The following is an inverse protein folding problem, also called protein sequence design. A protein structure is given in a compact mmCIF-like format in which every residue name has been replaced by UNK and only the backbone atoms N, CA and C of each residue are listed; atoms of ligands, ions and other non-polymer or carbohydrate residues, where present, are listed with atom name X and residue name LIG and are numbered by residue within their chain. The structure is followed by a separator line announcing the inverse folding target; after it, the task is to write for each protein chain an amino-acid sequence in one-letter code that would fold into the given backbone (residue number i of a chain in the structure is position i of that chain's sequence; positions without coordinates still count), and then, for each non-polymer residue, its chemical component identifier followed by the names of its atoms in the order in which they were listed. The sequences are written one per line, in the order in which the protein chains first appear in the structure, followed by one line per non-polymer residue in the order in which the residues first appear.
data_IF_882107785199
#
_entry.id   IF_882107785199
#
_cell.length_a   1.000
_cell.length_b   1.000
_cell.length_c   1.000
_cell.angle_alpha   90.00
_cell.angle_beta   90.00
_cell.angle_gamma   90.00
#
_symmetry.space_group_name_H-M   'P 1'
#
loop_
_entity.id
_entity.type
_entity.pdbx_description
1 polymer ?
#
# COMPACT_ATOMS: atom_id res chain seq x y z
N UNK A 1 48.71 -5.95 7.96
CA UNK A 1 48.08 -5.12 8.77
C UNK A 1 46.56 -5.55 8.08
N UNK A 2 45.82 -6.07 9.17
CA UNK A 2 44.17 -6.49 9.10
C UNK A 2 43.45 -5.03 8.55
N UNK A 3 42.92 -5.50 7.49
CA UNK A 3 41.69 -4.22 6.88
C UNK A 3 40.14 -4.06 7.58
N UNK A 4 40.02 -3.05 8.17
CA UNK A 4 39.00 -2.12 9.19
C UNK A 4 37.77 -3.20 8.57
N UNK A 5 37.11 -3.45 9.68
CA UNK A 5 35.46 -3.81 9.71
C UNK A 5 34.51 -4.00 9.01
N UNK A 6 34.82 -2.36 7.73
CA UNK A 6 34.05 -1.36 7.06
C UNK A 6 33.91 -1.72 6.01
N UNK A 7 34.12 -3.35 5.38
CA UNK A 7 33.78 -3.62 3.92
C UNK A 7 33.37 -4.75 3.76
N UNK A 8 32.08 -4.57 3.56
CA UNK A 8 31.37 -5.15 2.44
C UNK A 8 29.93 -5.88 2.86
N UNK A 9 29.03 -5.34 2.70
CA UNK A 9 27.46 -5.89 2.63
C UNK A 9 27.47 -5.74 1.02
N UNK A 10 28.28 -5.40 0.54
CA UNK A 10 28.25 -5.70 -1.10
C UNK A 10 28.01 -6.99 -2.00
N UNK A 11 28.89 -7.71 -1.51
CA UNK A 11 29.13 -9.08 -1.79
C UNK A 11 28.14 -10.59 -1.66
N UNK A 12 27.66 -10.29 -0.97
CA UNK A 12 26.69 -11.39 -0.84
C UNK A 12 25.60 -10.86 -1.72
N UNK A 13 25.42 -11.97 -2.62
CA UNK A 13 24.51 -12.07 -3.75
C UNK A 13 23.57 -13.10 -3.41
N UNK A 14 22.74 -13.01 -2.17
CA UNK A 14 22.00 -13.29 -1.42
C UNK A 14 21.06 -12.07 -1.45
N UNK A 15 20.05 -11.54 -2.46
CA UNK A 15 19.06 -10.33 -1.79
C UNK A 15 18.81 -11.17 -0.19
N UNK A 16 18.46 -10.16 0.42
CA UNK A 16 18.45 -10.71 1.69
C UNK A 16 16.99 -10.84 1.89
N UNK A 17 16.46 -12.04 2.19
CA UNK A 17 15.08 -12.51 2.59
C UNK A 17 14.24 -11.03 2.90
N UNK A 18 13.53 -10.68 2.39
CA UNK A 18 12.62 -9.88 3.13
C UNK A 18 12.05 -10.38 4.45
N UNK A 19 13.09 -10.06 5.69
CA UNK A 19 12.30 -10.34 6.62
C UNK A 19 10.86 -10.29 6.49
N UNK A 20 9.58 -11.50 6.75
CA UNK A 20 8.30 -10.98 6.76
C UNK A 20 8.29 -9.58 7.94
N UNK A 21 7.38 -8.32 7.12
CA UNK A 21 7.63 -7.19 7.40
C UNK A 21 6.64 -7.32 9.36
N UNK A 22 7.25 -7.09 10.00
CA UNK A 22 6.95 -6.94 11.27
C UNK A 22 5.91 -6.20 11.75
N UNK A 23 6.17 -4.96 10.37
CA UNK A 23 4.83 -3.50 10.66
C UNK A 23 3.64 -3.58 9.89
N UNK A 24 3.26 -4.69 9.24
CA UNK A 24 1.83 -4.72 8.70
C UNK A 24 0.53 -4.30 9.82
N UNK A 25 0.90 -3.17 10.17
CA UNK A 25 -0.44 -2.80 10.94
C UNK A 25 -1.66 -2.67 10.13
N UNK A 26 -2.56 -3.43 10.29
CA UNK A 26 -3.91 -3.89 10.66
C UNK A 26 -4.89 -2.94 10.81
N UNK A 27 -5.44 -1.43 10.26
CA UNK A 27 -6.48 -1.05 11.48
C UNK A 27 -7.92 -1.98 11.30
N UNK A 28 -8.75 -1.98 11.66
CA UNK A 28 -10.32 -2.12 11.35
C UNK A 28 -10.91 -1.23 10.75
N UNK A 29 -11.54 -1.35 9.87
CA UNK A 29 -12.49 -0.28 9.09
C UNK A 29 -14.00 -0.44 9.36
N UNK A 30 -14.91 0.09 9.30
CA UNK A 30 -15.93 0.00 9.25
C UNK A 30 -16.50 0.46 8.36
N UNK A 31 -17.13 -0.10 7.08
CA UNK A 31 -17.53 -0.41 5.69
C UNK A 31 -18.90 -0.49 5.80
N UNK A 32 -19.98 0.12 5.78
CA UNK A 32 -21.52 -0.15 5.38
C UNK A 32 -21.18 -1.71 4.34
N UNK A 33 -21.52 -2.95 4.94
CA UNK A 33 -21.87 -3.85 3.55
C UNK A 33 -20.58 -4.88 3.33
N UNK A 34 -19.41 -4.24 4.48
CA UNK A 34 -18.39 -5.15 4.34
C UNK A 34 -18.18 -5.62 5.82
N UNK A 35 -18.09 -6.92 5.96
CA UNK A 35 -17.79 -7.63 7.41
C UNK A 35 -16.19 -7.82 7.17
N UNK A 36 -15.21 -7.31 8.44
CA UNK A 36 -14.05 -7.26 8.77
C UNK A 36 -13.20 -6.95 7.70
N UNK A 37 -13.08 -5.86 7.49
CA UNK A 37 -12.35 -5.08 6.56
C UNK A 37 -11.70 -4.65 7.39
N UNK A 38 -9.96 -4.92 7.00
CA UNK A 38 -8.64 -4.51 7.68
C UNK A 38 -7.98 -4.06 6.59
N UNK A 39 -7.40 -2.51 6.82
CA UNK A 39 -6.91 -1.45 6.10
C UNK A 39 -5.40 -1.91 6.29
N UNK A 40 -4.33 -1.75 5.65
CA UNK A 40 -3.08 -1.85 5.87
C UNK A 40 -2.74 -0.17 6.04
N UNK A 41 -1.92 0.04 7.08
CA UNK A 41 -1.91 1.30 7.94
C UNK A 41 -0.24 1.26 6.84
N UNK A 42 -0.47 2.69 6.25
CA UNK A 42 1.40 2.53 6.07
C UNK A 42 1.55 4.07 5.89
N UNK A 43 2.75 4.67 6.50
CA UNK A 43 2.94 5.83 6.93
C UNK A 43 3.82 5.94 5.74
N UNK A 44 4.23 5.34 5.20
CA UNK A 44 5.10 5.86 3.48
C UNK A 44 4.26 6.29 2.51
N UNK A 45 2.76 5.37 2.73
CA UNK A 45 2.05 6.13 1.89
C UNK A 45 1.37 7.45 1.71
N UNK A 46 1.55 8.29 1.02
CA UNK A 46 1.13 10.18 1.02
C UNK A 46 -0.13 10.02 0.34
N UNK A 47 -1.25 8.69 0.11
CA UNK A 47 -2.68 8.52 -0.25
C UNK A 47 -2.94 7.24 0.59
N UNK A 48 -4.37 6.72 1.00
CA UNK A 48 -5.02 5.83 0.80
C UNK A 48 -5.66 4.97 -0.50
N UNK A 49 -5.72 4.08 -0.61
CA UNK A 49 -5.82 3.07 -1.71
C UNK A 49 -6.82 2.45 -1.55
N UNK A 50 -8.24 2.28 -2.16
CA UNK A 50 -9.26 0.88 -2.19
C UNK A 50 -8.90 0.35 -3.49
N UNK A 51 -9.22 -1.41 -3.07
CA UNK A 51 -9.00 -2.04 -4.59
C UNK A 51 -10.85 -1.42 -5.19
N UNK A 52 -10.73 -1.93 -6.30
CA UNK A 52 -11.59 -1.54 -7.49
C UNK A 52 -13.13 -2.50 -7.25
N UNK A 53 -12.09 -3.75 -6.51
CA UNK A 53 -13.40 -4.53 -6.16
C UNK A 53 -13.94 -4.66 -4.70
N UNK A 54 -13.61 -3.85 -4.18
CA UNK A 54 -14.24 -3.69 -2.72
C UNK A 54 -15.18 -2.00 -3.07
N UNK A 55 -14.38 -1.23 -3.47
CA UNK A 55 -15.68 -0.10 -3.75
C UNK A 55 -16.69 -0.42 -4.40
N UNK A 56 -16.88 -1.26 -5.49
CA UNK A 56 -17.88 -2.10 -6.30
C UNK A 56 -18.74 -2.94 -5.40
N UNK A 57 -18.27 -3.78 -4.54
CA UNK A 57 -19.10 -4.52 -3.17
C UNK A 57 -19.42 -3.45 -2.49
N UNK A 58 -18.86 -2.24 -1.82
CA UNK A 58 -19.60 -0.94 -1.33
C UNK A 58 -21.13 -0.54 -2.01
N UNK A 59 -20.90 -0.78 -3.38
CA UNK A 59 -22.45 -0.12 -3.84
C UNK A 59 -21.59 1.69 -4.44
N UNK A 60 -20.79 1.89 -3.83
CA UNK A 60 -20.44 3.43 -3.53
C UNK A 60 -20.72 4.13 -5.30
N UNK A 61 -21.01 5.80 -5.31
CA UNK A 61 -21.12 6.05 -6.40
C UNK A 61 -19.91 5.63 -7.42
N UNK A 62 -20.12 6.39 -8.58
CA UNK A 62 -19.19 6.39 -9.89
C UNK A 62 -17.96 7.23 -9.30
N UNK A 63 -17.14 6.84 -9.71
CA UNK A 63 -15.72 7.18 -9.39
C UNK A 63 -15.04 9.04 -10.18
N UNK A 64 -14.48 9.93 -9.57
CA UNK A 64 -14.25 10.74 -10.99
C UNK A 64 -13.37 10.34 -11.77
N UNK A 65 -12.80 10.71 -12.70
CA UNK A 65 -12.13 10.26 -13.50
C UNK A 65 -10.66 11.35 -13.09
N UNK A 66 -9.45 10.97 -13.19
CA UNK A 66 -8.27 11.43 -12.77
C UNK A 66 -6.94 11.22 -13.58
N UNK A 67 -6.41 12.22 -13.50
CA UNK A 67 -5.14 12.12 -14.44
C UNK A 67 -3.76 11.48 -13.62
N UNK A 68 -4.16 11.11 -12.01
CA UNK A 68 -2.77 11.30 -11.49
C UNK A 68 -2.73 9.83 -11.93
N UNK A 69 -0.68 9.47 -11.78
CA UNK A 69 -0.33 7.59 -11.88
C UNK A 69 0.40 7.62 -10.50
N UNK A 70 0.17 6.66 -10.13
CA UNK A 70 0.76 6.11 -8.91
C UNK A 70 2.14 5.37 -8.96
N UNK A 71 2.82 5.69 -8.62
CA UNK A 71 4.25 4.69 -8.26
C UNK A 71 4.45 4.21 -7.07
N UNK A 72 4.42 2.41 -6.90
CA UNK A 72 4.46 1.47 -6.28
C UNK A 72 5.66 1.37 -5.67
N UNK A 73 6.04 0.41 -4.67
CA UNK A 73 7.29 0.36 -3.71
C UNK A 73 8.02 -0.51 -4.28
N UNK A 74 6.94 -1.41 -5.60
CA UNK A 74 7.79 -2.14 -6.58
C UNK A 74 8.20 -1.33 -7.90
N UNK A 75 8.02 -0.10 -8.02
CA UNK A 75 8.71 0.67 -9.35
C UNK A 75 7.23 0.70 -10.12
N UNK A 76 6.50 -0.22 -9.92
CA UNK A 76 5.13 0.00 -11.10
C UNK A 76 4.77 0.99 -10.88
N UNK A 77 4.47 1.22 -12.04
CA UNK A 77 3.50 2.49 -12.49
C UNK A 77 1.80 2.05 -12.35
N UNK A 78 1.12 2.82 -12.07
CA UNK A 78 -0.50 2.01 -12.27
C UNK A 78 -0.96 3.77 -12.64
N UNK A 79 -1.86 3.55 -12.84
CA UNK A 79 -3.51 4.59 -13.07
C UNK A 79 -4.57 3.99 -12.24
N UNK A 80 -4.43 4.81 -10.89
CA UNK A 80 -5.86 4.16 -10.60
C UNK A 80 -7.45 4.67 -11.98
N UNK A 81 -8.59 3.92 -11.02
CA UNK A 81 -9.36 4.21 -12.07
C UNK A 81 -10.44 5.41 -11.97
N UNK A 82 -9.81 6.30 -10.62
CA UNK A 82 -10.87 7.44 -10.73
C UNK A 82 -10.26 8.16 -8.66
N UNK A 83 -10.86 8.88 -8.73
CA UNK A 83 -10.61 9.74 -7.36
C UNK A 83 -12.18 9.73 -6.50
N UNK A 84 -11.84 9.90 -5.21
CA UNK A 84 -12.94 10.33 -4.21
C UNK A 84 -12.45 10.83 -2.82
N UNK A 85 -12.88 11.68 -2.90
CA UNK A 85 -12.51 12.92 -1.63
C UNK A 85 -13.98 12.29 -0.72
N UNK A 86 -13.35 12.57 0.29
CA UNK A 86 -14.32 12.62 2.17
C UNK A 86 -15.02 10.92 1.77
N UNK A 87 -14.73 9.96 2.31
CA UNK A 87 -15.69 9.27 1.95
C UNK A 87 -16.08 9.12 3.38
N UNK A 88 -16.71 8.37 4.01
CA UNK A 88 -17.85 8.32 5.54
C UNK A 88 -17.11 7.09 5.49
N UNK A 89 -16.47 6.73 6.74
CA UNK A 89 -16.03 4.96 7.20
C UNK A 89 -17.17 5.23 8.33
N UNK A 90 -17.72 4.16 8.92
CA UNK A 90 -18.35 4.37 10.33
C UNK A 90 -17.08 4.09 11.51
#
# INVERSE_FOLDING_TARGET
MPLNENCSAVVLKKLPKKLGDPGRFLIPCDFTGLDNCLALADLGASINLIPLSIWKKLRLPTLNDTKMVLELADRTISKPTGVVENVFIK
#
